data_IF_784448015807
#
_entry.id   IF_784448015807
#
_cell.length_a   1.000
_cell.length_b   1.000
_cell.length_c   1.000
_cell.angle_alpha   90.00
_cell.angle_beta   90.00
_cell.angle_gamma   90.00
#
_symmetry.space_group_name_H-M   'P 1'
#
loop_
_entity.id
_entity.type
_entity.pdbx_description
1 polymer ?
#
# COMPACT_ATOMS: atom_id res chain seq x y z
N UNK A 1 -3.69 -15.03 9.05
CA UNK A 1 -3.92 -13.05 8.81
C UNK A 1 -5.26 -12.26 9.37
N UNK A 2 -4.34 -11.68 10.70
CA UNK A 2 -5.88 -10.55 10.70
C UNK A 2 -6.62 -9.91 9.35
N UNK A 3 -8.11 -10.01 9.70
CA UNK A 3 -8.61 -9.73 8.51
C UNK A 3 -8.75 -7.89 8.82
N UNK A 4 -7.86 -6.97 8.25
CA UNK A 4 -7.77 -5.46 8.63
C UNK A 4 -8.90 -5.08 8.07
N UNK A 5 -9.84 -4.08 8.71
CA UNK A 5 -10.85 -3.03 7.63
C UNK A 5 -10.03 -2.37 6.71
N UNK A 6 -8.50 -2.03 7.13
CA UNK A 6 -7.76 -1.05 6.32
C UNK A 6 -7.50 -1.84 5.12
N UNK A 7 -6.94 -2.92 5.58
CA UNK A 7 -6.37 -4.24 4.32
C UNK A 7 -8.02 -4.14 3.31
N UNK A 8 -9.28 -4.80 3.30
CA UNK A 8 -10.30 -4.69 2.64
C UNK A 8 -10.90 -2.99 2.16
N UNK A 9 -10.54 -2.31 2.68
CA UNK A 9 -10.76 -0.86 1.93
C UNK A 9 -9.47 -0.64 1.19
N UNK A 10 -8.05 -1.04 1.77
CA UNK A 10 -7.31 -0.46 0.67
C UNK A 10 -7.28 -1.22 -0.66
N UNK A 11 -7.91 -2.49 -0.33
CA UNK A 11 -7.64 -3.03 -2.09
C UNK A 11 -8.94 -2.88 -2.52
N UNK A 12 -9.85 -1.76 -2.13
CA UNK A 12 -11.19 -1.29 -3.03
C UNK A 12 -10.27 0.04 -3.18
N UNK A 13 -9.27 0.77 -2.90
CA UNK A 13 -9.12 2.20 -3.03
C UNK A 13 -8.05 1.64 -4.52
N UNK A 14 -7.53 0.76 -4.16
CA UNK A 14 -6.47 1.05 -5.44
C UNK A 14 -6.99 0.78 -6.37
N UNK A 15 -7.94 0.32 -6.95
CA UNK A 15 -8.39 0.27 -8.29
C UNK A 15 -8.72 1.40 -8.27
N UNK A 16 -8.90 2.52 -7.72
CA UNK A 16 -9.10 3.87 -8.16
C UNK A 16 -7.63 4.62 -9.03
N UNK A 17 -6.67 3.90 -8.51
CA UNK A 17 -5.53 4.49 -9.21
C UNK A 17 -5.03 3.63 -10.05
N UNK A 18 -5.77 3.03 -10.79
CA UNK A 18 -5.36 1.81 -11.78
C UNK A 18 -4.62 0.69 -10.92
N UNK A 19 -4.45 0.61 -9.98
CA UNK A 19 -3.71 -0.74 -9.61
C UNK A 19 -4.30 -1.74 -10.01
N UNK A 20 -3.91 -2.84 -10.50
CA UNK A 20 -4.55 -4.00 -10.59
C UNK A 20 -4.04 -5.29 -9.14
N UNK A 21 -5.03 -5.51 -8.86
CA UNK A 21 -4.86 -6.08 -7.21
C UNK A 21 -4.83 -7.68 -7.19
N UNK A 22 -3.37 -8.51 -6.91
CA UNK A 22 -3.91 -9.91 -6.95
C UNK A 22 -3.45 -10.77 -5.02
N UNK A 23 -4.34 -11.07 -4.70
CA UNK A 23 -3.74 -12.14 -3.11
C UNK A 23 -3.45 -13.48 -3.89
N UNK A 24 -1.74 -13.52 -3.56
CA UNK A 24 -1.13 -14.75 -3.82
C UNK A 24 -0.34 -15.14 -2.52
N UNK A 25 0.57 -15.92 -2.53
CA UNK A 25 1.74 -16.62 -1.88
C UNK A 25 3.00 -15.97 -2.41
N UNK A 26 3.41 -14.97 -1.85
CA UNK A 26 4.52 -14.43 -2.13
C UNK A 26 5.84 -15.28 -1.44
N UNK A 27 6.79 -15.45 -2.16
CA UNK A 27 8.55 -15.24 -1.69
C UNK A 27 9.68 -14.29 -1.38
N UNK A 28 10.28 -14.94 -0.83
CA UNK A 28 11.40 -13.62 -0.64
C UNK A 28 12.33 -12.96 -1.87
N UNK A 29 12.13 -13.96 -3.30
CA UNK A 29 12.70 -13.34 -4.33
C UNK A 29 11.34 -12.51 -4.88
N UNK A 30 10.27 -12.82 -4.68
CA UNK A 30 9.58 -12.07 -5.47
C UNK A 30 9.63 -10.65 -4.84
N UNK A 31 9.64 -9.87 -3.39
CA UNK A 31 10.30 -8.81 -2.60
C UNK A 31 11.18 -7.88 -3.31
N UNK A 32 12.17 -8.85 -3.97
CA UNK A 32 13.47 -8.40 -4.49
C UNK A 32 13.71 -8.18 -5.86
N UNK A 33 12.60 -9.00 -6.68
CA UNK A 33 12.05 -8.66 -7.89
C UNK A 33 10.84 -7.01 -7.78
N UNK A 34 10.59 -7.16 -7.00
CA UNK A 34 9.43 -6.02 -6.61
C UNK A 34 9.70 -4.32 -7.49
N UNK A 35 9.27 -3.51 -8.36
CA UNK A 35 9.55 -2.27 -8.38
C UNK A 35 10.02 -1.39 -7.05
N UNK A 36 8.17 -1.19 -5.92
CA UNK A 36 7.99 -0.85 -4.96
C UNK A 36 7.67 -2.23 -4.05
N UNK A 37 7.76 -1.94 -2.48
CA UNK A 37 7.72 -2.61 -1.49
C UNK A 37 6.64 -1.99 -0.24
N UNK A 38 5.47 -1.96 0.41
CA UNK A 38 4.88 -1.32 1.19
C UNK A 38 4.32 -2.30 2.42
N UNK A 39 3.87 -1.86 3.57
CA UNK A 39 3.39 -2.27 4.48
C UNK A 39 2.14 -1.42 4.90
N UNK A 40 1.30 -2.13 5.15
CA UNK A 40 -0.42 -1.19 5.27
C UNK A 40 -1.01 -1.49 6.51
N UNK A 41 -0.69 -0.82 7.66
CA UNK A 41 -1.51 -0.81 8.73
C UNK A 41 -2.59 0.15 9.19
N UNK A 42 -3.74 0.26 9.70
CA UNK A 42 -4.88 0.60 10.62
C UNK A 42 -3.73 2.02 11.13
N UNK A 43 -3.39 2.01 11.89
CA UNK A 43 -2.55 3.52 12.51
C UNK A 43 -2.02 4.46 11.53
N UNK A 44 -0.64 3.97 10.84
CA UNK A 44 0.03 4.77 9.57
C UNK A 44 -0.49 4.93 8.49
N UNK A 45 -1.46 3.63 8.12
CA UNK A 45 -2.10 3.46 6.71
C UNK A 45 -0.74 2.60 5.37
N UNK A 46 -0.05 3.74 5.03
CA UNK A 46 0.96 2.81 3.51
C UNK A 46 2.21 3.65 4.10
N UNK A 47 2.99 2.83 3.77
CA UNK A 47 4.60 3.08 4.20
C UNK A 47 5.74 2.11 3.44
N UNK A 48 6.32 3.25 2.03
CA UNK A 48 7.55 2.41 1.51
C UNK A 48 8.41 1.68 2.47
N UNK A 49 8.88 0.55 1.91
CA UNK A 49 10.04 0.25 2.17
C UNK A 49 11.22 0.55 1.54
N UNK A 50 11.90 1.36 2.28
CA UNK A 50 13.08 1.91 1.48
C UNK A 50 14.23 0.86 0.79
N UNK A 51 14.48 0.21 1.85
CA UNK A 51 15.38 -1.08 2.17
C UNK A 51 14.95 -2.25 1.85
N UNK A 52 15.47 -3.51 1.43
CA UNK A 52 15.18 -4.99 1.78
C UNK A 52 16.43 -5.57 1.23
N UNK A 53 17.53 -6.13 2.00
CA UNK A 53 18.26 -6.76 1.86
C UNK A 53 19.59 -6.09 1.25
N UNK A 54 20.12 -6.14 0.14
CA UNK A 54 20.74 -5.44 -0.90
C UNK A 54 20.19 -4.42 -1.80
N UNK A 55 18.87 -4.34 -1.97
CA UNK A 55 17.91 -3.67 -2.68
C UNK A 55 17.65 -2.26 -2.08
N UNK A 56 17.28 -0.97 -3.14
CA UNK A 56 16.99 0.12 -2.38
C UNK A 56 15.43 0.27 -3.36
N UNK A 57 14.69 0.39 -2.78
CA UNK A 57 13.28 0.92 -3.69
C UNK A 57 12.63 2.27 -3.23
N UNK A 58 12.39 2.83 -4.77
CA UNK A 58 11.29 3.87 -4.35
C UNK A 58 10.16 3.98 -4.00
N UNK A 59 9.64 5.33 -3.47
CA UNK A 59 8.13 5.07 -3.08
C UNK A 59 7.45 5.83 -3.69
N UNK A 60 7.08 5.53 -4.94
CA UNK A 60 6.26 6.88 -6.06
C UNK A 60 5.04 7.02 -5.82
N UNK A 61 4.92 4.66 -6.07
CA UNK A 61 3.24 4.66 -5.87
C UNK A 61 2.38 5.14 -4.40
N UNK A 62 3.57 4.26 -3.29
CA UNK A 62 3.13 4.66 -1.93
C UNK A 62 2.68 6.15 -1.97
N UNK A 63 3.29 7.21 -2.44
CA UNK A 63 2.84 8.26 -1.96
C UNK A 63 1.74 8.68 -2.63
N UNK A 64 1.38 8.41 -4.01
CA UNK A 64 -0.06 8.61 -4.73
C UNK A 64 -1.47 7.78 -4.18
N UNK A 65 -0.60 6.47 -3.49
CA UNK A 65 -2.08 5.74 -2.61
C UNK A 65 -2.16 6.79 -1.30
N UNK A 66 -1.25 7.14 -0.12
CA UNK A 66 -0.87 8.16 0.59
C UNK A 66 -2.08 9.34 0.22
N UNK A 67 -1.87 10.19 -0.74
CA UNK A 67 -2.68 10.97 -1.30
C UNK A 67 -3.86 10.87 -1.66
N UNK A 68 -4.57 9.79 -1.97
CA UNK A 68 -5.57 9.06 -2.12
C UNK A 68 -6.25 8.67 -0.90
N UNK A 69 -5.82 7.91 0.13
CA UNK A 69 -6.14 7.83 1.69
C UNK A 69 -6.11 9.26 2.40
N UNK A 70 -5.52 10.68 2.25
CA UNK A 70 -5.43 11.77 2.77
C UNK A 70 -6.81 12.00 2.32
N UNK A 71 -7.37 12.27 0.80
CA UNK A 71 -8.34 12.69 0.16
C UNK A 71 -9.51 12.10 1.00
N UNK A 72 -9.30 11.08 0.92
CA UNK A 72 -10.80 9.83 1.25
C UNK A 72 -10.91 10.25 2.95
N UNK A 73 -10.05 10.09 3.76
CA UNK A 73 -10.31 11.06 5.30
C UNK A 73 -10.53 12.62 5.66
N UNK A 74 -9.74 13.01 4.76
CA UNK A 74 -10.84 14.67 4.47
C UNK A 74 -12.23 15.35 4.13
N UNK A 75 -12.54 14.14 3.44
CA UNK A 75 -14.19 14.06 3.16
C UNK A 75 -14.91 13.55 3.86
N UNK A 76 -14.14 12.49 4.82
CA UNK A 76 -14.97 12.09 6.56
C UNK A 76 -15.13 13.25 7.46
N UNK A 77 -14.08 13.57 7.51
CA UNK A 77 -14.19 14.71 8.83
C UNK A 77 -14.42 15.93 8.60
N UNK A 78 -15.30 16.76 7.03
CA UNK A 78 -15.97 17.92 6.64
C UNK A 78 -17.30 16.92 6.88
N UNK A 79 -17.89 16.29 6.90
CA UNK A 79 -19.04 15.80 7.48
C UNK A 79 -19.35 15.61 8.58
#
# INVERSE_FOLDING_TARGET
ALRGVFRKNLLNWAKEISLEVKEESINPFDLQKADEIWLTNTIIGVQWVEKYRKNTYKGDKAKELVALLQRKLNVLGSL
#
